data_IF_209683506798
#
_entry.id   IF_209683506798
#
_cell.length_a   1.000
_cell.length_b   1.000
_cell.length_c   1.000
_cell.angle_alpha   90.00
_cell.angle_beta   90.00
_cell.angle_gamma   90.00
#
_symmetry.space_group_name_H-M   'P 1'
#
loop_
_entity.id
_entity.type
_entity.pdbx_description
1 polymer ?
#
# COMPACT_ATOMS: atom_id res chain seq x y z
N UNK A 1 25.04 3.11 10.78
CA UNK A 1 23.67 1.83 10.72
C UNK A 1 22.74 2.29 10.71
N UNK A 2 21.86 2.79 11.51
CA UNK A 2 20.31 3.40 11.65
C UNK A 2 19.88 4.33 10.31
N UNK A 3 20.56 4.74 9.49
CA UNK A 3 20.59 5.99 8.92
C UNK A 3 21.41 6.52 9.13
N UNK A 4 20.83 8.16 8.58
CA UNK A 4 22.01 9.36 8.95
C UNK A 4 20.69 10.39 9.04
N UNK A 5 20.99 11.68 10.08
CA UNK A 5 20.13 12.84 10.20
C UNK A 5 20.47 13.44 9.66
N UNK A 6 20.57 13.21 7.62
CA UNK A 6 19.76 13.72 6.60
C UNK A 6 18.82 13.99 6.46
N UNK A 7 18.20 14.81 6.53
CA UNK A 7 16.69 14.79 5.77
C UNK A 7 16.71 14.45 4.80
N UNK A 8 17.61 14.38 3.50
CA UNK A 8 17.76 14.27 1.91
C UNK A 8 18.14 12.55 1.71
N UNK A 9 17.95 11.79 2.90
CA UNK A 9 18.48 10.47 2.64
C UNK A 9 17.06 9.68 3.37
N UNK A 10 16.89 8.52 2.73
CA UNK A 10 16.06 7.53 2.79
C UNK A 10 16.64 6.53 4.27
N UNK A 11 15.93 5.78 5.00
CA UNK A 11 16.09 4.61 5.35
C UNK A 11 16.64 3.27 5.63
N UNK A 12 17.79 3.32 5.96
CA UNK A 12 18.31 1.58 5.77
C UNK A 12 17.28 0.56 6.47
N UNK A 13 17.77 -0.91 5.16
CA UNK A 13 17.00 -2.01 6.02
C UNK A 13 16.83 -2.17 7.62
N UNK A 14 18.10 -1.89 7.81
CA UNK A 14 18.38 -2.39 9.43
C UNK A 14 17.55 -1.31 10.74
N UNK A 15 17.27 0.22 10.09
CA UNK A 15 16.13 0.49 10.43
C UNK A 15 14.39 0.45 10.41
N UNK A 16 14.43 -0.08 9.43
CA UNK A 16 13.02 -0.65 9.30
C UNK A 16 12.66 -1.91 9.96
N UNK A 17 13.96 -2.63 10.29
CA UNK A 17 14.22 -4.14 10.94
C UNK A 17 13.98 -3.29 12.48
N UNK A 18 14.69 -2.50 13.13
CA UNK A 18 14.77 -1.95 14.11
C UNK A 18 13.39 -1.63 14.87
N UNK A 19 12.19 -0.93 13.89
CA UNK A 19 11.48 -0.36 13.84
C UNK A 19 10.23 -1.55 14.34
N UNK A 20 10.34 -2.55 13.45
CA UNK A 20 9.38 -3.58 13.34
C UNK A 20 9.63 -4.50 14.84
N UNK A 21 10.72 -4.87 15.34
CA UNK A 21 11.37 -5.69 16.44
C UNK A 21 10.36 -4.59 17.51
N UNK A 22 10.69 -3.13 17.34
CA UNK A 22 9.93 -2.75 18.57
C UNK A 22 8.32 -2.68 18.50
N UNK A 23 7.25 -2.15 17.46
CA UNK A 23 6.23 -3.01 17.40
C UNK A 23 5.53 -4.13 17.71
N UNK A 24 5.90 -5.19 17.04
CA UNK A 24 6.00 -6.87 17.74
C UNK A 24 6.29 -6.49 18.65
N UNK A 25 7.29 -6.02 19.67
CA UNK A 25 7.24 -5.75 21.12
C UNK A 25 6.19 -5.32 22.15
N UNK A 26 5.56 -4.51 21.15
CA UNK A 26 4.27 -4.10 21.82
C UNK A 26 3.03 -4.74 21.68
N UNK A 27 2.67 -5.53 21.30
CA UNK A 27 2.03 -6.83 20.72
C UNK A 27 0.51 -5.86 20.54
N UNK A 28 0.48 -5.49 19.44
CA UNK A 28 -0.22 -4.70 18.73
C UNK A 28 -1.14 -5.85 18.13
N UNK A 29 -2.95 -5.40 18.45
CA UNK A 29 -4.13 -6.19 18.16
C UNK A 29 -4.23 -5.85 16.42
N UNK A 30 -3.78 -4.69 15.91
CA UNK A 30 -3.72 -3.95 14.50
C UNK A 30 -2.65 -3.57 14.13
N UNK A 31 -2.58 -3.39 12.57
CA UNK A 31 -1.50 -2.98 12.50
C UNK A 31 -1.83 -2.53 10.79
N UNK A 32 -1.42 -0.95 10.27
CA UNK A 32 -1.81 -0.07 9.30
C UNK A 32 -0.86 -0.38 8.37
N UNK A 33 -0.34 -0.93 7.96
CA UNK A 33 0.93 -0.72 6.26
C UNK A 33 0.59 -0.14 5.28
N UNK A 34 0.51 1.37 5.42
CA UNK A 34 0.28 2.34 3.75
C UNK A 34 0.90 2.61 3.14
N UNK A 35 1.88 1.70 3.11
CA UNK A 35 2.77 2.12 1.49
C UNK A 35 4.16 3.05 1.47
N UNK A 36 4.65 3.28 0.16
CA UNK A 36 6.02 3.95 0.32
C UNK A 36 7.36 3.48 0.60
N UNK A 37 7.32 2.14 0.05
CA UNK A 37 8.61 1.06 0.64
C UNK A 37 9.42 1.39 -0.31
N UNK A 38 9.85 2.20 -1.31
CA UNK A 38 10.82 2.38 -2.24
C UNK A 38 11.80 3.78 -1.19
N UNK A 39 12.62 3.86 -1.95
CA UNK A 39 13.59 4.68 -1.81
C UNK A 39 12.74 6.25 -3.29
N UNK A 40 13.28 7.54 -2.67
CA UNK A 40 12.90 8.78 -3.78
C UNK A 40 14.41 8.62 -3.95
N UNK A 41 14.76 7.92 -5.14
CA UNK A 41 15.76 8.08 -6.11
C UNK A 41 15.65 8.39 -7.52
N UNK A 42 14.26 8.96 -7.64
CA UNK A 42 13.67 9.44 -8.69
C UNK A 42 14.93 10.81 -9.32
N UNK A 43 14.78 10.75 -10.84
CA UNK A 43 14.53 10.09 -11.69
C UNK A 43 15.23 8.68 -12.33
N UNK A 44 16.41 8.34 -11.29
CA UNK A 44 17.28 7.62 -11.67
C UNK A 44 16.92 5.62 -11.32
N UNK A 45 15.75 5.66 -11.19
CA UNK A 45 15.06 4.21 -11.24
C UNK A 45 14.82 3.50 -12.40
N UNK A 46 14.53 2.51 -12.37
CA UNK A 46 14.14 1.40 -13.21
C UNK A 46 12.56 0.67 -12.50
N UNK A 47 12.48 0.11 -13.20
CA UNK A 47 10.88 -0.82 -13.05
C UNK A 47 11.22 -1.94 -12.12
N UNK A 48 12.51 -2.57 -12.48
CA UNK A 48 13.09 -3.62 -11.59
C UNK A 48 13.86 -3.16 -10.98
N UNK A 49 14.69 -2.14 -10.57
CA UNK A 49 14.88 -1.78 -9.59
C UNK A 49 13.73 -1.44 -7.96
N UNK A 50 12.51 -0.73 -8.72
CA UNK A 50 11.54 -0.46 -7.68
C UNK A 50 10.82 -1.93 -7.26
N UNK A 51 10.68 -2.58 -7.80
CA UNK A 51 10.51 -4.22 -7.62
C UNK A 51 11.22 -4.78 -6.90
N UNK A 52 12.49 -4.71 -7.08
CA UNK A 52 13.70 -5.68 -6.28
C UNK A 52 13.45 -4.67 -4.88
N UNK A 53 13.57 -3.48 -4.60
CA UNK A 53 13.37 -2.95 -3.23
C UNK A 53 12.17 -2.74 -2.58
N UNK A 54 11.05 -3.02 -3.56
CA UNK A 54 9.53 -3.65 -2.76
C UNK A 54 9.70 -4.63 -2.04
N UNK A 55 10.25 -5.59 -2.88
CA UNK A 55 10.20 -7.14 -2.77
C UNK A 55 11.30 -6.79 -1.00
N UNK A 56 12.70 -6.53 -1.23
CA UNK A 56 13.75 -6.24 -0.24
C UNK A 56 12.53 -6.18 1.47
N UNK A 57 11.86 -4.60 1.22
CA UNK A 57 10.95 -4.66 2.19
C UNK A 57 9.99 -5.05 2.61
N UNK A 58 9.00 -5.52 2.16
CA UNK A 58 7.81 -6.17 2.13
C UNK A 58 8.17 -7.82 2.87
N UNK A 59 9.38 -8.64 2.16
CA UNK A 59 10.41 -9.44 2.81
C UNK A 59 10.30 -9.35 4.66
N UNK A 60 10.83 -7.90 5.20
CA UNK A 60 10.84 -8.05 6.52
C UNK A 60 9.85 -7.53 6.68
N UNK A 61 8.56 -6.93 6.31
CA UNK A 61 7.03 -6.13 6.95
C UNK A 61 6.56 -7.60 7.26
N UNK A 62 6.65 -8.47 5.98
CA UNK A 62 5.82 -9.92 6.13
C UNK A 62 6.50 -10.98 7.17
N UNK A 63 7.45 -11.38 7.05
CA UNK A 63 8.30 -12.08 7.82
C UNK A 63 8.27 -11.91 9.49
N UNK A 64 7.82 -10.59 9.52
CA UNK A 64 7.48 -9.93 10.83
C UNK A 64 5.94 -9.59 11.66
N UNK A 65 5.03 -9.23 10.40
CA UNK A 65 3.71 -8.98 10.47
C UNK A 65 3.17 -10.58 10.50
N UNK A 66 3.36 -11.41 9.86
CA UNK A 66 2.68 -12.38 9.76
C UNK A 66 1.77 -13.12 10.73
N UNK A 67 1.81 -12.71 11.96
CA UNK A 67 0.82 -13.46 13.12
C UNK A 67 -0.14 -12.18 13.36
N UNK A 68 0.22 -11.17 12.75
CA UNK A 68 -0.77 -9.59 13.23
C UNK A 68 -1.93 -9.68 11.78
N UNK A 69 -3.18 -8.84 12.78
CA UNK A 69 -4.42 -8.90 11.37
C UNK A 69 -3.82 -6.97 10.95
N UNK A 70 -2.88 -7.12 9.98
CA UNK A 70 -2.28 -6.19 8.97
C UNK A 70 -3.45 -5.97 7.99
N UNK A 71 -3.34 -4.66 7.98
CA UNK A 71 -4.50 -3.56 6.72
C UNK A 71 -3.10 -3.05 6.19
N UNK A 72 -3.11 -3.06 4.85
CA UNK A 72 -2.43 -2.97 3.92
C UNK A 72 -2.95 -1.37 3.10
N UNK A 73 -2.11 -1.02 2.50
CA UNK A 73 -2.31 -0.03 1.37
C UNK A 73 -1.20 0.05 0.73
N UNK A 74 -1.15 0.88 -1.01
CA UNK A 74 0.17 0.96 -1.49
C UNK A 74 -0.31 2.59 -1.62
N UNK A 75 1.43 3.13 -1.57
CA UNK A 75 1.74 4.35 -1.23
C UNK A 75 2.40 4.63 -2.84
N UNK A 76 2.47 5.81 -3.41
CA UNK A 76 2.87 6.70 -4.40
C UNK A 76 4.30 6.19 -4.96
N UNK A 77 5.18 6.22 -4.25
CA UNK A 77 6.37 5.37 -4.62
C UNK A 77 6.10 3.51 -4.50
N UNK A 78 5.17 3.28 -4.50
CA UNK A 78 5.26 1.86 -4.56
C UNK A 78 4.53 1.49 -6.50
N UNK A 79 4.75 1.91 -6.77
CA UNK A 79 4.77 2.00 -8.92
C UNK A 79 5.94 2.56 -9.72
N UNK A 80 6.33 1.86 -10.74
CA UNK A 80 7.17 2.53 -11.38
C UNK A 80 6.13 2.99 -13.06
N UNK A 81 6.23 4.28 -13.33
CA UNK A 81 7.61 5.60 -12.90
C UNK A 81 6.77 5.81 -11.55
N UNK A 82 7.10 6.61 -10.78
CA UNK A 82 6.37 7.15 -9.13
C UNK A 82 5.29 7.76 -9.40
N UNK A 83 4.21 7.58 -8.83
CA UNK A 83 3.04 8.70 -8.53
C UNK A 83 2.42 8.28 -10.13
N UNK A 84 2.30 7.08 -11.12
CA UNK A 84 2.02 7.38 -12.27
C UNK A 84 0.69 6.04 -12.41
N UNK A 85 -0.07 5.74 -11.43
CA UNK A 85 -1.07 4.27 -11.35
C UNK A 85 -2.08 4.36 -12.31
N UNK A 86 -1.78 3.67 -13.37
CA UNK A 86 -2.76 3.39 -14.05
C UNK A 86 -3.76 2.22 -14.07
N UNK A 87 -4.89 2.63 -13.98
CA UNK A 87 -6.27 1.96 -13.35
C UNK A 87 -6.63 0.69 -14.79
N UNK A 88 -6.28 1.10 -15.84
CA UNK A 88 -7.04 0.62 -17.11
C UNK A 88 -6.03 -0.95 -17.06
N UNK A 89 -4.98 -0.95 -16.66
CA UNK A 89 -4.04 -2.26 -17.02
C UNK A 89 -3.61 -2.65 -15.28
N UNK A 90 -3.19 -3.61 -15.27
CA UNK A 90 -2.27 -4.56 -14.16
C UNK A 90 -1.02 -3.74 -13.69
N UNK A 91 -0.71 -2.74 -14.97
CA UNK A 91 0.28 -1.72 -14.64
C UNK A 91 1.52 -1.56 -13.47
N UNK A 92 1.85 -0.57 -13.22
CA UNK A 92 3.52 -1.39 -12.78
C UNK A 92 3.35 -1.41 -10.92
N UNK A 93 2.56 -1.09 -10.31
CA UNK A 93 2.22 -1.73 -9.14
C UNK A 93 1.98 -2.97 -8.79
N UNK A 94 1.78 -3.87 -10.03
CA UNK A 94 0.79 -5.50 -9.85
C UNK A 94 1.90 -6.11 -9.00
N UNK A 95 3.55 -5.88 -8.54
CA UNK A 95 4.43 -6.61 -7.33
C UNK A 95 3.85 -6.67 -6.55
N UNK A 96 4.18 -5.43 -5.84
CA UNK A 96 3.66 -4.63 -4.45
C UNK A 96 2.40 -5.43 -4.43
N UNK A 97 1.21 -4.97 -4.94
CA UNK A 97 -0.02 -5.78 -4.93
C UNK A 97 -0.43 -7.05 -4.78
N UNK A 98 0.35 -7.84 -5.79
CA UNK A 98 0.44 -9.36 -5.29
C UNK A 98 1.14 -9.78 -4.54
N UNK A 99 2.16 -8.91 -3.52
CA UNK A 99 3.18 -9.36 -2.54
C UNK A 99 2.13 -9.01 -1.37
N UNK A 100 1.56 -8.31 -1.30
CA UNK A 100 0.65 -7.73 -0.15
C UNK A 100 -0.57 -8.50 -0.45
N UNK A 101 -1.70 -9.43 -1.18
CA UNK A 101 -2.59 -10.13 -1.54
C UNK A 101 -2.84 -10.98 -0.23
N UNK A 102 -1.96 -11.32 0.15
CA UNK A 102 -2.17 -12.24 1.42
C UNK A 102 -2.59 -11.24 2.91
N UNK A 103 -2.57 -10.31 2.94
CA UNK A 103 -3.24 -9.48 3.26
C UNK A 103 -4.59 -8.98 3.18
N UNK A 104 -4.76 -9.27 2.24
CA UNK A 104 -6.54 -8.89 1.90
C UNK A 104 -7.39 -9.90 1.61
N UNK A 105 -8.76 -9.94 2.28
CA UNK A 105 -9.44 -10.40 2.47
C UNK A 105 -9.95 -11.23 1.20
N UNK A 106 -10.07 -12.99 1.07
CA UNK A 106 -10.25 -13.58 -0.26
C UNK A 106 -11.10 -13.46 -1.28
N UNK A 107 -12.00 -12.57 -0.79
CA UNK A 107 -13.48 -12.05 -1.24
C UNK A 107 -13.05 -10.77 -2.18
N UNK A 108 -12.06 -10.12 -1.09
CA UNK A 108 -11.95 -8.61 -2.00
C UNK A 108 -10.28 -8.57 -3.13
N UNK A 109 -10.05 -10.09 -2.95
CA UNK A 109 -9.00 -9.94 -4.12
C UNK A 109 -8.89 -9.11 -5.20
N UNK A 110 -9.79 -9.69 -5.47
CA UNK A 110 -10.45 -9.73 -7.55
C UNK A 110 -10.27 -7.77 -7.56
N UNK A 111 -10.70 -7.27 -6.68
CA UNK A 111 -10.99 -5.63 -6.27
C UNK A 111 -9.47 -5.22 -6.21
N UNK A 112 -8.48 -6.03 -5.25
CA UNK A 112 -7.03 -5.19 -4.90
C UNK A 112 -6.75 -5.23 -6.24
N UNK A 113 -6.50 -6.24 -6.93
CA UNK A 113 -5.44 -6.86 -7.86
C UNK A 113 -6.15 -6.15 -9.26
N UNK A 114 -7.17 -5.61 -9.29
CA UNK A 114 -7.60 -4.51 -10.13
C UNK A 114 -7.40 -2.90 -9.67
N UNK A 115 -8.17 -2.59 -8.77
CA UNK A 115 -8.11 -1.29 -8.08
C UNK A 115 -7.09 -0.89 -7.12
N UNK A 116 -6.39 -1.54 -6.14
CA UNK A 116 -6.04 -1.37 -5.32
C UNK A 116 -6.21 -0.82 -3.98
N UNK A 117 -7.12 -0.98 -4.02
CA UNK A 117 -8.51 -1.00 -2.63
C UNK A 117 -9.11 -1.66 -2.33
N UNK A 118 -9.53 -1.81 -0.84
CA UNK A 118 -10.31 -3.05 -0.33
C UNK A 118 -11.05 -2.39 0.52
N UNK A 119 -11.89 -3.45 1.51
CA UNK A 119 -12.79 -3.35 2.51
C UNK A 119 -12.39 -4.18 3.13
N UNK A 120 -12.38 -4.48 4.80
CA UNK A 120 -11.67 -5.48 5.52
C UNK A 120 -12.58 -5.07 7.06
N UNK A 121 -12.80 -6.38 7.19
CA UNK A 121 -13.27 -6.42 8.86
C UNK A 121 -12.77 -6.71 9.90
N UNK A 122 -12.37 -5.74 11.09
CA UNK A 122 -11.33 -5.93 12.10
C UNK A 122 -11.75 -7.04 13.14
N UNK A 123 -10.88 -7.65 13.11
CA UNK A 123 -11.14 -9.12 14.12
C UNK A 123 -11.10 -8.60 15.33
N UNK A 124 -12.32 -8.93 15.82
CA UNK A 124 -13.15 -8.79 17.28
C UNK A 124 -13.30 -7.48 17.34
N UNK A 125 -13.95 -6.01 16.49
CA UNK A 125 -14.54 -5.43 16.50
C UNK A 125 -15.69 -5.64 15.42
N UNK A 126 -16.39 -4.81 15.85
CA UNK A 126 -17.99 -4.26 14.92
C UNK A 126 -17.28 -2.97 14.43
N UNK A 127 -16.61 -3.34 13.31
CA UNK A 127 -15.86 -2.35 12.60
C UNK A 127 -14.88 -2.85 11.25
N UNK A 128 -15.37 -1.56 9.86
CA UNK A 128 -15.29 -2.29 8.76
C UNK A 128 -14.10 -0.48 8.72
N UNK A 129 -12.44 -1.45 8.27
CA UNK A 129 -12.04 -0.73 7.81
C UNK A 129 -11.85 -0.51 5.87
N UNK A 130 -11.61 0.64 5.51
CA UNK A 130 -11.38 0.93 3.73
C UNK A 130 -9.68 1.21 3.73
N UNK A 131 -9.36 0.52 3.24
CA UNK A 131 -7.94 0.37 2.41
C UNK A 131 -8.08 1.10 1.16
N UNK A 132 -7.82 2.46 0.86
CA UNK A 132 -8.04 3.29 -0.27
C UNK A 132 -6.82 3.58 -1.09
N UNK A 133 -7.39 3.84 -2.63
CA UNK A 133 -5.66 3.85 -3.03
C UNK A 133 -5.90 5.45 -4.02
N UNK A 134 -5.35 6.06 -2.68
CA UNK A 134 -5.52 7.86 -3.77
C UNK A 134 -4.62 8.44 -4.29
N UNK A 135 -4.17 7.52 -5.23
CA UNK A 135 -3.63 7.50 -6.71
C UNK A 135 -5.13 7.73 -7.62
N UNK A 136 -6.21 8.12 -7.08
CA UNK A 136 -7.02 8.14 -7.79
C UNK A 136 -7.39 9.57 -7.64
N UNK A 137 -6.79 9.82 -6.74
CA UNK A 137 -7.05 11.20 -6.96
C UNK A 137 -5.90 12.12 -6.38
N UNK A 138 -4.00 11.56 -6.62
CA UNK A 138 -3.29 12.16 -6.92
C UNK A 138 -3.28 13.37 -7.82
N UNK A 139 -2.35 14.58 -7.88
CA UNK A 139 -2.80 15.70 -9.00
C UNK A 139 -1.31 15.31 -9.56
N UNK A 140 -0.40 14.31 -9.09
CA UNK A 140 0.78 14.05 -9.65
C UNK A 140 0.57 12.89 -10.42
N UNK A 141 -0.44 12.69 -10.43
CA UNK A 141 -0.94 11.30 -11.33
C UNK A 141 -1.39 11.80 -12.70
N UNK A 142 -0.39 11.56 -13.98
CA UNK A 142 -0.90 11.91 -15.01
C UNK A 142 -1.72 11.09 -15.64
N UNK A 143 -2.06 9.79 -15.69
CA UNK A 143 -2.70 8.42 -15.68
C UNK A 143 -3.90 9.42 -15.92
N UNK A 144 -4.67 9.70 -14.56
CA UNK A 144 -5.96 10.59 -14.53
C UNK A 144 -5.82 11.84 -15.47
N UNK A 145 -5.32 12.24 -15.97
CA UNK A 145 -5.69 13.15 -17.31
C UNK A 145 -6.68 13.04 -18.30
N UNK A 146 -7.27 11.60 -18.70
CA UNK A 146 -7.79 10.83 -19.40
C UNK A 146 -9.09 10.60 -18.31
N UNK A 147 -9.55 10.70 -17.23
CA UNK A 147 -10.50 10.49 -16.45
C UNK A 147 -10.87 11.34 -15.53
N UNK A 148 -11.59 12.28 -15.54
CA UNK A 148 -12.31 13.53 -14.93
C UNK A 148 -13.16 13.32 -13.73
N UNK A 149 -13.65 11.92 -13.95
CA UNK A 149 -15.25 11.75 -13.00
C UNK A 149 -14.93 10.27 -12.39
N UNK A 150 -14.41 10.23 -11.04
CA UNK A 150 -14.02 8.72 -10.34
C UNK A 150 -13.48 8.09 -10.83
N UNK A 151 -11.94 8.42 -10.86
CA UNK A 151 -11.35 7.48 -11.08
C UNK A 151 -11.53 6.08 -10.37
N UNK A 152 -11.18 4.38 -11.41
CA UNK A 152 -11.10 3.53 -10.44
C UNK A 152 -12.49 3.13 -9.64
N UNK A 153 -13.56 3.84 -10.10
CA UNK A 153 -14.71 3.33 -9.38
C UNK A 153 -14.84 4.07 -7.72
N UNK A 154 -13.61 4.80 -7.40
CA UNK A 154 -13.39 4.59 -6.20
C UNK A 154 -14.22 5.15 -4.83
N UNK A 155 -14.58 6.53 -5.37
CA UNK A 155 -15.63 7.14 -4.79
C UNK A 155 -17.05 6.70 -4.64
N UNK A 156 -17.47 6.21 -5.62
CA UNK A 156 -18.56 5.22 -5.56
C UNK A 156 -18.78 3.76 -4.79
N UNK A 157 -17.00 3.10 -4.73
CA UNK A 157 -17.05 2.49 -3.28
C UNK A 157 -16.87 3.07 -2.06
N UNK A 158 -16.64 4.24 -1.91
CA UNK A 158 -16.82 4.66 -0.19
C UNK A 158 -18.01 5.02 -0.07
N UNK A 159 -18.87 5.24 -0.91
CA UNK A 159 -20.16 5.97 -0.85
C UNK A 159 -21.07 4.52 -0.50
N UNK A 160 -21.01 3.27 -1.26
CA UNK A 160 -21.36 2.24 -1.13
C UNK A 160 -20.96 1.47 -0.23
N UNK A 161 -19.92 1.63 0.29
CA UNK A 161 -19.18 0.96 1.95
C UNK A 161 -19.75 1.59 3.36
N UNK A 162 -19.39 2.88 3.11
CA UNK A 162 -20.00 3.84 4.02
C UNK A 162 -22.12 3.79 4.21
N UNK A 163 -22.62 3.93 3.39
CA UNK A 163 -24.10 3.71 3.24
C UNK A 163 -24.64 2.55 3.74
N UNK A 164 -23.57 0.73 3.53
CA UNK A 164 -23.37 -0.27 4.16
C UNK A 164 -23.39 -0.08 5.64
N UNK A 165 -22.49 0.60 5.97
CA UNK A 165 -22.07 0.67 7.70
C UNK A 165 -23.28 1.49 8.29
N UNK A 166 -23.54 2.68 8.00
CA UNK A 166 -24.78 3.07 8.49
C UNK A 166 -25.81 2.31 9.17
N UNK A 167 -26.69 1.18 8.09
CA UNK A 167 -27.47 0.39 8.18
C UNK A 167 -27.66 -0.52 9.72
#
# INVERSE_FOLDING_TARGET
>A
KFGARNYRCDVPKATVEAVLNQVVSQDPAYVFWTGDNTAHDDPFVSQDEVNAELEAVLDVVMSKLTDYDVTVSMGNHDAFPNGQWNFDTDGPSYAGREALKQYVPAEEGDRWMTHGYYKKELVGLDTVVLSLNTESCDFHNQMLWRELNDANDHLKFIDETLSEAEQ
#
